data_IF_623494013912
#
_entry.id   IF_623494013912
#
_cell.length_a   1.000
_cell.length_b   1.000
_cell.length_c   1.000
_cell.angle_alpha   90.00
_cell.angle_beta   90.00
_cell.angle_gamma   90.00
#
_symmetry.space_group_name_H-M   'P 1'
#
loop_
_entity.id
_entity.type
_entity.pdbx_description
1 polymer ?
#
# COMPACT_ATOMS: atom_id res chain seq x y z
N UNK A 1 -12.54 -9.42 10.88
CA UNK A 1 -12.47 -9.44 9.82
C UNK A 1 -12.57 -7.97 9.36
N UNK A 2 -11.24 -7.82 8.28
CA UNK A 2 -11.83 -6.49 7.74
C UNK A 2 -12.72 -5.84 7.43
N UNK A 3 -13.69 -5.29 7.53
CA UNK A 3 -14.71 -4.75 6.92
C UNK A 3 -14.87 -3.58 5.86
N UNK A 4 -15.40 -2.97 5.08
CA UNK A 4 -15.38 -1.91 4.31
C UNK A 4 -15.07 -0.52 5.25
N UNK A 5 -14.79 0.05 6.45
CA UNK A 5 -14.91 0.64 7.36
C UNK A 5 -13.20 0.86 7.46
N UNK A 6 -12.81 -0.64 7.90
CA UNK A 6 -11.18 -1.34 8.22
C UNK A 6 -10.52 -0.94 7.21
N UNK A 7 -10.95 -1.31 5.96
CA UNK A 7 -10.26 -0.70 4.60
C UNK A 7 -10.36 0.53 4.33
N UNK A 8 -11.02 1.47 4.56
CA UNK A 8 -11.45 2.75 3.94
C UNK A 8 -10.32 3.52 5.08
N UNK A 9 -10.69 3.04 6.63
CA UNK A 9 -9.16 3.70 7.57
C UNK A 9 -7.88 3.33 7.01
N UNK A 10 -7.71 1.88 6.43
CA UNK A 10 -6.35 1.63 6.13
C UNK A 10 -5.58 2.42 4.81
N UNK A 11 -6.67 2.55 4.04
CA UNK A 11 -6.57 3.50 2.89
C UNK A 11 -5.88 4.87 3.23
N UNK A 12 -6.90 4.91 3.98
CA UNK A 12 -6.58 6.84 4.29
C UNK A 12 -5.16 6.60 5.19
N UNK A 13 -4.85 5.93 6.81
CA UNK A 13 -3.95 6.28 6.96
C UNK A 13 -2.34 5.50 6.28
N UNK A 14 -2.58 4.80 5.12
CA UNK A 14 -1.38 4.76 3.90
C UNK A 14 -1.06 6.15 3.01
N UNK A 15 -2.68 6.63 2.61
CA UNK A 15 -2.31 7.87 1.99
C UNK A 15 -1.20 9.05 2.43
N UNK A 16 -2.44 9.50 3.53
CA UNK A 16 -1.23 10.43 4.74
C UNK A 16 0.03 10.18 5.18
N UNK A 17 0.33 9.08 5.05
CA UNK A 17 1.60 8.16 5.18
C UNK A 17 2.77 8.50 4.12
N UNK A 18 2.19 8.40 2.69
CA UNK A 18 2.83 7.66 1.54
C UNK A 18 2.81 8.81 0.21
N UNK A 19 1.47 9.45 0.27
CA UNK A 19 1.16 10.00 -0.94
C UNK A 19 1.83 11.22 -1.02
N UNK A 20 2.64 11.23 -2.47
CA UNK A 20 3.23 12.82 -3.03
C UNK A 20 4.66 12.22 -2.50
N UNK A 21 5.18 10.95 -1.73
CA UNK A 21 6.30 10.56 -1.37
C UNK A 21 7.25 9.50 -2.82
N UNK A 22 8.32 10.11 -2.67
CA UNK A 22 8.89 8.53 -3.36
C UNK A 22 9.66 7.60 -2.98
N UNK A 23 8.97 6.61 -3.36
CA UNK A 23 9.48 5.19 -2.75
C UNK A 23 11.05 5.17 -2.95
N UNK A 24 12.18 4.60 -1.98
CA UNK A 24 13.35 4.52 -1.81
C UNK A 24 13.95 2.82 -0.94
N UNK A 25 12.72 2.43 -1.02
CA UNK A 25 12.43 0.94 -0.98
C UNK A 25 11.37 0.00 -1.47
N UNK A 26 11.26 -0.65 -1.77
CA UNK A 26 10.22 -1.77 -1.85
C UNK A 26 10.46 -3.38 -2.07
N UNK A 27 9.96 -3.88 -1.22
CA UNK A 27 10.77 -5.41 -1.32
C UNK A 27 9.05 -6.17 -0.96
N UNK A 28 8.49 -7.56 -2.11
CA UNK A 28 7.48 -8.43 -2.14
C UNK A 28 8.13 -9.93 -1.80
N UNK A 29 7.37 -10.61 -0.63
CA UNK A 29 7.33 -11.71 -0.14
C UNK A 29 6.60 -12.54 -0.99
N UNK A 30 6.10 -12.03 -2.20
CA UNK A 30 4.86 -13.26 -2.76
C UNK A 30 5.98 -12.99 -4.05
N UNK A 31 6.22 -14.69 -4.64
CA UNK A 31 6.99 -15.63 -5.52
C UNK A 31 6.57 -14.58 -6.92
N UNK A 32 5.44 -14.84 -7.23
CA UNK A 32 5.09 -13.60 -8.81
C UNK A 32 5.52 -12.38 -8.95
N UNK A 33 5.95 -11.59 -7.47
CA UNK A 33 6.32 -10.24 -7.26
C UNK A 33 8.09 -9.86 -6.73
N UNK A 34 9.12 -11.08 -6.55
CA UNK A 34 9.48 -11.10 -5.74
C UNK A 34 10.39 -10.09 -6.24
N UNK A 35 10.88 -9.95 -8.04
CA UNK A 35 11.84 -9.43 -8.78
C UNK A 35 11.12 -7.88 -8.84
N UNK A 36 9.86 -7.52 -8.47
CA UNK A 36 9.63 -6.11 -8.52
C UNK A 36 9.85 -5.14 -8.19
N UNK A 37 10.59 -4.17 -8.48
CA UNK A 37 11.39 -2.83 -7.68
C UNK A 37 10.29 -1.93 -7.97
N UNK A 38 9.63 -0.94 -7.48
CA UNK A 38 9.01 0.38 -6.93
C UNK A 38 10.04 1.83 -6.71
N UNK A 39 11.01 1.31 -6.73
CA UNK A 39 12.06 2.82 -5.85
C UNK A 39 11.97 3.37 -7.09
N UNK A 40 12.21 4.99 -6.96
CA UNK A 40 12.14 5.83 -7.44
C UNK A 40 11.01 6.54 -8.11
N UNK A 41 9.94 5.42 -8.20
CA UNK A 41 8.40 5.99 -8.29
C UNK A 41 7.74 6.63 -7.27
N UNK A 42 6.76 7.65 -7.49
CA UNK A 42 5.93 8.52 -6.74
C UNK A 42 4.67 7.98 -5.92
N UNK A 43 4.13 7.59 -5.13
CA UNK A 43 3.01 7.27 -4.35
C UNK A 43 1.94 8.22 -5.01
N UNK A 44 0.89 8.32 -5.94
CA UNK A 44 -0.09 9.55 -6.33
C UNK A 44 -1.20 9.01 -5.01
N UNK A 45 -1.68 8.13 -4.77
CA UNK A 45 -3.26 7.74 -3.98
C UNK A 45 -2.82 6.52 -3.08
N UNK A 46 -3.24 6.51 -2.06
CA UNK A 46 -3.76 4.99 -2.05
C UNK A 46 -5.50 5.31 -1.20
N UNK A 47 -6.42 4.26 -2.01
CA UNK A 47 -8.03 4.27 -1.90
C UNK A 47 -8.51 2.96 -1.83
N UNK A 48 -9.40 2.84 -1.58
CA UNK A 48 -9.94 2.00 -0.88
C UNK A 48 -11.42 1.99 -2.04
N UNK A 49 -11.86 0.85 -2.50
CA UNK A 49 -13.35 -0.09 -2.63
C UNK A 49 -13.70 -0.89 -2.49
N UNK A 50 -14.96 -1.13 -2.11
CA UNK A 50 -15.26 -2.33 -0.82
C UNK A 50 -14.11 -2.58 -0.02
N UNK A 51 -13.35 -4.05 0.06
CA UNK A 51 -12.81 -4.33 0.59
C UNK A 51 -11.36 -4.34 -0.07
N UNK A 52 -11.04 -3.85 -1.35
CA UNK A 52 -9.86 -3.87 -1.76
C UNK A 52 -9.16 -2.37 -1.11
N UNK A 53 -7.51 -2.93 -1.47
CA UNK A 53 -7.38 -1.36 -1.35
C UNK A 53 -6.12 -1.44 -2.65
N UNK A 54 -6.09 0.01 -3.23
CA UNK A 54 -5.41 0.38 -4.39
C UNK A 54 -5.06 1.85 -4.23
N UNK A 55 -2.91 1.09 -4.17
CA UNK A 55 -1.73 2.37 -3.73
C UNK A 55 -1.65 2.12 -5.41
N UNK A 56 -1.69 3.87 -5.60
CA UNK A 56 -1.04 3.98 -7.21
C UNK A 56 0.25 4.56 -7.13
N UNK A 57 0.77 4.59 -8.22
CA UNK A 57 2.02 4.99 -8.41
C UNK A 57 2.43 5.60 -9.76
N UNK A 58 3.52 6.54 -9.73
CA UNK A 58 3.71 7.33 -10.91
C UNK A 58 4.33 5.93 -12.10
N UNK A 59 3.71 5.73 -13.43
CA UNK A 59 4.43 5.31 -14.61
C UNK A 59 2.84 4.52 -14.67
N UNK A 60 1.72 4.64 -13.96
CA UNK A 60 0.52 3.93 -14.23
C UNK A 60 0.84 2.61 -13.66
N UNK A 61 1.36 2.09 -12.86
CA UNK A 61 1.44 1.02 -11.95
C UNK A 61 0.51 0.87 -10.65
N UNK A 62 -0.25 -0.29 -10.13
CA UNK A 62 -1.07 -0.30 -9.25
C UNK A 62 -0.65 -0.65 -8.48
N UNK A 63 -0.71 -0.94 -7.13
CA UNK A 63 -0.41 -2.24 -5.97
C UNK A 63 -1.87 -2.50 -5.45
N UNK A 64 -2.66 -3.74 -6.12
CA UNK A 64 -3.46 -4.11 -5.78
C UNK A 64 -3.68 -4.85 -3.93
N UNK A 65 -4.38 -4.85 -2.94
CA UNK A 65 -3.77 -5.58 -2.31
C UNK A 65 -5.48 -5.64 -1.52
N UNK A 66 -5.57 -7.08 -0.63
CA UNK A 66 -7.34 -7.12 -0.11
C UNK A 66 -6.48 -8.32 1.06
N UNK A 67 -7.56 -7.45 2.44
CA UNK A 67 -6.57 -8.12 3.80
C UNK A 67 -7.56 -9.46 3.84
N UNK A 68 -8.31 -9.70 3.03
CA UNK A 68 -8.96 -11.20 3.74
C UNK A 68 -9.66 -11.26 5.05
N UNK A 69 -9.06 -12.03 5.91
CA UNK A 69 -9.82 -12.55 6.97
C UNK A 69 -8.24 -11.79 8.07
N UNK A 70 -7.34 -12.00 7.60
CA UNK A 70 -6.24 -11.59 8.72
C UNK A 70 -4.93 -10.40 8.43
N UNK A 71 -5.41 -10.29 7.21
CA UNK A 71 -4.11 -9.00 6.46
C UNK A 71 -4.35 -7.68 7.44
N UNK A 72 -3.30 -7.00 7.36
CA UNK A 72 -3.04 -5.80 8.16
C UNK A 72 -2.07 -4.73 7.16
N UNK A 73 -2.32 -3.43 7.34
CA UNK A 73 -1.32 -2.58 7.01
C UNK A 73 -1.06 -1.67 8.15
N UNK A 74 0.51 -1.88 8.76
CA UNK A 74 1.08 -1.16 9.31
C UNK A 74 1.66 0.02 8.67
N UNK A 75 1.59 1.33 9.65
CA UNK A 75 2.56 2.44 9.30
C UNK A 75 3.65 2.92 10.04
N UNK A 76 4.64 2.80 10.37
CA UNK A 76 5.89 2.98 10.77
C UNK A 76 6.91 4.40 10.42
N UNK A 77 7.10 5.06 11.93
CA UNK A 77 8.61 6.18 11.35
C UNK A 77 9.51 5.20 10.83
N UNK A 78 10.50 5.76 9.83
CA UNK A 78 12.18 5.79 10.04
C UNK A 78 12.72 5.24 10.67
N UNK A 79 12.97 3.46 11.11
CA UNK A 79 13.30 2.80 12.10
C UNK A 79 12.61 2.05 12.98
N UNK A 80 11.19 1.84 12.94
CA UNK A 80 10.59 2.16 13.52
C UNK A 80 10.36 0.79 12.94
N UNK A 81 9.68 -0.52 14.13
CA UNK A 81 8.86 -1.54 13.92
C UNK A 81 7.27 -1.80 14.82
#
# INVERSE_FOLDING_TARGET
MPEGDTVWQAARRLHDALAGKVLTLSDFRVPKYATVDLTGRAVLDTVSRGKHLLTRFEGGLTLHSHLRMEGAWKVYGAGER
#
